data_IF_839299288782
#
_entry.id   IF_839299288782
#
_cell.length_a   1.000
_cell.length_b   1.000
_cell.length_c   1.000
_cell.angle_alpha   90.00
_cell.angle_beta   90.00
_cell.angle_gamma   90.00
#
_symmetry.space_group_name_H-M   'P 1'
#
loop_
_entity.id
_entity.type
_entity.pdbx_description
1 polymer ?
#
# COMPACT_ATOMS: atom_id res chain seq x y z
N UNK A 1 -14.07 17.92 -34.94
CA UNK A 1 -14.22 18.19 -33.50
C UNK A 1 -14.76 17.51 -32.98
N UNK A 2 -14.31 16.53 -31.97
CA UNK A 2 -13.87 15.54 -30.66
C UNK A 2 -13.11 15.26 -29.83
N UNK A 3 -12.97 15.96 -29.26
CA UNK A 3 -11.85 15.73 -27.79
C UNK A 3 -10.68 14.67 -27.99
N UNK A 4 -9.39 15.14 -27.44
CA UNK A 4 -8.32 14.78 -26.92
C UNK A 4 -8.43 14.02 -25.59
N UNK A 5 -8.42 12.10 -26.20
CA UNK A 5 -8.57 11.38 -24.96
C UNK A 5 -7.67 11.40 -24.44
N UNK A 6 -7.54 12.86 -23.40
CA UNK A 6 -6.27 12.74 -22.63
C UNK A 6 -6.13 11.76 -21.24
N UNK A 7 -5.23 10.66 -22.05
CA UNK A 7 -4.91 9.24 -21.02
C UNK A 7 -3.93 9.53 -20.37
N UNK A 8 -4.57 10.13 -19.10
CA UNK A 8 -3.82 10.56 -17.69
C UNK A 8 -3.53 9.01 -17.35
N UNK A 9 -2.71 8.34 -17.62
CA UNK A 9 -2.29 7.51 -16.74
C UNK A 9 -1.81 7.79 -15.46
N UNK A 10 -3.13 7.49 -14.83
CA UNK A 10 -3.08 6.83 -13.31
C UNK A 10 -1.83 6.39 -13.05
N UNK A 11 -0.63 6.85 -12.10
CA UNK A 11 0.16 6.32 -11.74
C UNK A 11 -0.56 5.81 -10.82
N UNK A 12 -0.43 4.27 -11.08
CA UNK A 12 -1.04 3.05 -10.53
C UNK A 12 0.22 2.40 -9.41
N UNK A 13 0.31 2.83 -8.60
CA UNK A 13 1.67 1.79 -7.62
C UNK A 13 0.92 0.87 -6.73
N UNK A 14 2.10 -0.38 -6.97
CA UNK A 14 1.52 -1.60 -5.50
C UNK A 14 2.16 -0.83 -4.25
N UNK A 15 1.61 -1.00 -3.64
CA UNK A 15 2.38 -1.32 -2.04
C UNK A 15 1.75 -2.41 -1.69
N UNK A 16 2.45 -3.57 -1.36
CA UNK A 16 2.24 -4.91 -0.59
C UNK A 16 1.14 -5.39 -1.38
N UNK A 17 0.27 -5.84 -0.73
CA UNK A 17 -0.98 -6.30 -1.42
C UNK A 17 -2.04 -5.32 -2.20
N UNK A 18 -1.67 -4.13 -1.74
CA UNK A 18 -2.99 -2.98 -2.31
C UNK A 18 -2.22 -2.22 -3.26
N UNK A 19 -3.17 -1.78 -4.76
CA UNK A 19 -2.93 -1.09 -6.14
C UNK A 19 -3.32 0.42 -4.86
N UNK A 20 -2.93 1.48 -5.46
CA UNK A 20 -2.45 2.78 -5.14
C UNK A 20 -2.56 3.65 -6.44
N UNK A 21 -3.73 4.62 -6.42
CA UNK A 21 -3.21 6.05 -7.55
C UNK A 21 -4.03 7.16 -7.03
N UNK A 22 -3.33 7.97 -7.62
CA UNK A 22 -4.57 9.70 -7.78
C UNK A 22 -5.42 9.64 -8.49
N UNK A 23 -6.37 10.03 -7.97
CA UNK A 23 -7.68 10.29 -9.49
C UNK A 23 -8.40 11.83 -7.92
N UNK A 24 -8.65 12.84 -8.95
CA UNK A 24 -9.23 13.90 -8.46
C UNK A 24 -8.77 14.37 -6.95
N UNK A 25 -7.71 14.52 -6.83
CA UNK A 25 -6.61 14.66 -5.79
C UNK A 25 -6.68 14.05 -4.19
N UNK A 26 -7.28 12.63 -5.04
CA UNK A 26 -7.54 12.07 -3.61
C UNK A 26 -6.70 10.75 -3.94
N UNK A 27 -5.82 10.29 -2.76
CA UNK A 27 -5.04 9.03 -2.71
C UNK A 27 -6.29 7.71 -2.34
N UNK A 28 -6.24 6.92 -3.60
CA UNK A 28 -7.17 5.61 -3.24
C UNK A 28 -6.23 4.05 -3.41
N UNK A 29 -6.93 3.69 -2.30
CA UNK A 29 -6.05 2.51 -1.81
C UNK A 29 -7.42 1.24 -2.19
N UNK A 30 -7.03 0.27 -2.68
CA UNK A 30 -8.09 -1.04 -3.23
C UNK A 30 -6.89 -2.42 -3.05
N UNK A 31 -7.64 -3.48 -2.12
CA UNK A 31 -7.69 -4.40 -1.90
C UNK A 31 -8.23 -5.72 -2.83
N UNK A 32 -8.29 -6.55 -3.22
CA UNK A 32 -9.39 -7.69 -3.62
C UNK A 32 -8.62 -8.64 -3.71
N UNK A 33 -9.35 -9.86 -2.88
CA UNK A 33 -8.62 -11.24 -2.98
C UNK A 33 -9.43 -12.58 -3.98
N UNK A 34 -9.08 -12.46 -4.79
CA UNK A 34 -9.41 -13.65 -5.47
C UNK A 34 -10.35 -14.45 -4.67
N UNK A 35 -11.59 -15.02 -5.33
CA UNK A 35 -12.11 -15.81 -4.26
C UNK A 35 -12.74 -14.51 -2.66
N UNK A 36 -12.66 -14.26 -2.40
CA UNK A 36 -13.33 -12.78 -0.96
C UNK A 36 -13.81 -12.49 -1.80
N UNK A 37 -15.75 -12.55 -1.57
CA UNK A 37 -16.21 -11.35 -2.00
C UNK A 37 -16.47 -10.17 -1.30
N UNK A 38 -15.57 -9.82 -0.41
CA UNK A 38 -15.46 -8.73 0.19
C UNK A 38 -14.24 -8.06 -0.54
N UNK A 39 -13.67 -7.18 -0.60
CA UNK A 39 -12.74 -5.87 -1.21
C UNK A 39 -12.47 -5.08 0.14
N UNK A 40 -11.64 -4.36 0.13
CA UNK A 40 -11.26 -3.05 1.12
C UNK A 40 -11.07 -1.94 -0.09
N UNK A 41 -11.93 -1.08 -0.03
CA UNK A 41 -11.84 -0.37 -0.99
C UNK A 41 -12.01 1.80 0.12
N UNK A 42 -10.23 2.52 -0.05
CA UNK A 42 -10.61 3.35 1.17
C UNK A 42 -10.11 4.46 0.01
N UNK A 43 -10.56 5.86 0.02
CA UNK A 43 -10.46 7.01 -0.58
C UNK A 43 -10.61 7.96 -0.09
N UNK A 44 -9.30 8.43 0.07
CA UNK A 44 -8.49 9.89 1.41
C UNK A 44 -8.19 10.91 0.19
N UNK A 45 -8.63 12.30 0.74
CA UNK A 45 -8.43 13.35 0.53
C UNK A 45 -7.28 14.13 1.27
N UNK A 46 -6.48 15.23 0.78
CA UNK A 46 -5.50 15.50 0.95
C UNK A 46 -5.44 15.49 1.98
N UNK A 47 -6.41 16.03 3.10
CA UNK A 47 -6.25 16.36 4.43
C UNK A 47 -6.01 15.25 5.21
N UNK A 48 -7.11 14.12 4.70
CA UNK A 48 -6.57 12.33 5.02
C UNK A 48 -5.33 12.02 4.85
N UNK A 49 -5.07 12.10 3.51
CA UNK A 49 -3.36 11.56 3.40
C UNK A 49 -2.75 12.58 3.77
N UNK A 50 -2.81 13.52 4.35
CA UNK A 50 -1.47 14.02 5.34
C UNK A 50 -1.47 13.72 6.61
N UNK A 51 -2.72 13.64 7.44
CA UNK A 51 -2.49 12.27 8.53
C UNK A 51 -2.21 11.31 8.33
N UNK A 52 -2.24 10.61 7.29
CA UNK A 52 -1.83 8.77 7.17
C UNK A 52 -0.13 9.18 7.18
N UNK A 53 0.39 10.22 6.26
CA UNK A 53 1.35 10.40 6.39
C UNK A 53 2.35 10.71 7.78
N UNK A 54 1.34 11.30 8.36
CA UNK A 54 2.07 12.02 10.04
C UNK A 54 2.43 11.32 10.55
N UNK A 55 1.39 10.18 10.90
CA UNK A 55 1.34 8.64 11.44
C UNK A 55 1.94 8.33 11.10
N UNK A 56 2.42 7.50 9.76
CA UNK A 56 3.20 6.69 9.07
C UNK A 56 5.01 7.21 9.76
N UNK A 57 5.20 8.48 9.38
CA UNK A 57 6.29 9.17 9.97
C UNK A 57 6.56 9.01 11.16
N UNK A 58 5.89 9.27 12.12
CA UNK A 58 6.18 9.63 13.36
C UNK A 58 5.99 7.97 14.03
N UNK A 59 5.26 6.93 13.54
CA UNK A 59 6.09 5.36 13.92
C UNK A 59 6.54 4.50 12.89
N UNK A 60 7.82 5.50 12.30
CA UNK A 60 8.80 4.78 11.05
C UNK A 60 9.76 3.66 12.06
N UNK A 61 10.27 4.33 13.27
CA UNK A 61 11.04 3.44 13.74
C UNK A 61 10.62 1.96 14.23
N UNK A 62 9.10 2.20 14.61
CA UNK A 62 8.41 0.91 15.42
C UNK A 62 8.16 -0.10 13.98
N UNK A 63 8.12 0.87 12.89
CA UNK A 63 7.66 0.29 11.63
C UNK A 63 8.93 -0.88 10.95
N UNK A 64 10.26 -0.02 11.27
CA UNK A 64 11.27 -0.45 10.96
C UNK A 64 12.11 -1.61 12.00
N UNK A 65 11.04 -1.70 13.01
CA UNK A 65 11.64 -2.49 13.95
C UNK A 65 10.98 -3.87 14.02
N UNK A 66 9.84 -3.57 13.63
CA UNK A 66 8.85 -4.55 13.29
C UNK A 66 9.42 -5.15 12.36
N UNK A 67 9.86 -4.78 10.48
CA UNK A 67 10.17 -5.20 9.81
C UNK A 67 11.92 -6.34 9.53
N UNK A 68 12.61 -5.73 10.45
CA UNK A 68 13.91 -6.13 11.22
C UNK A 68 13.74 -7.13 11.77
N UNK A 69 12.18 -7.53 12.47
CA UNK A 69 12.29 -8.96 13.65
C UNK A 69 11.81 -10.13 12.36
N UNK A 70 10.84 -9.76 11.41
CA UNK A 70 10.53 -10.28 9.88
C UNK A 70 11.15 -11.25 9.83
N UNK A 71 12.26 -10.46 9.16
CA UNK A 71 13.72 -11.05 8.87
C UNK A 71 14.19 -11.21 9.21
N UNK A 72 14.51 -11.50 10.38
CA UNK A 72 15.19 -12.58 11.56
C UNK A 72 14.54 -13.62 11.95
N UNK A 73 13.09 -13.73 11.59
CA UNK A 73 12.37 -15.04 11.86
C UNK A 73 12.59 -15.98 10.86
N UNK A 74 12.04 -15.10 9.92
CA UNK A 74 12.09 -15.86 8.32
C UNK A 74 13.76 -16.35 8.16
N UNK A 75 14.62 -16.00 8.32
CA UNK A 75 16.22 -16.39 8.09
C UNK A 75 16.60 -17.30 9.41
N UNK A 76 15.79 -17.49 10.30
CA UNK A 76 16.12 -18.37 11.41
C UNK A 76 14.95 -19.61 10.77
N UNK A 77 14.14 -19.49 10.02
CA UNK A 77 13.07 -20.72 9.65
C UNK A 77 13.55 -21.49 8.37
N UNK A 78 14.66 -20.63 7.74
CA UNK A 78 14.73 -21.29 6.70
C UNK A 78 16.44 -22.42 6.99
N UNK A 79 16.76 -21.81 8.31
CA UNK A 79 18.12 -22.39 9.02
C UNK A 79 18.00 -23.66 9.40
N UNK A 80 16.36 -23.79 10.08
CA UNK A 80 15.97 -25.33 11.00
C UNK A 80 15.32 -26.20 9.80
N UNK A 81 14.46 -25.66 8.89
CA UNK A 81 14.29 -26.56 7.38
C UNK A 81 14.99 -27.31 6.43
N UNK A 82 16.31 -27.46 7.02
CA UNK A 82 17.79 -27.95 6.23
C UNK A 82 18.43 -29.13 7.20
N UNK A 83 17.73 -29.79 8.23
CA UNK A 83 18.65 -30.41 8.85
C UNK A 83 17.49 -31.86 8.56
#
# INVERSE_FOLDING_TARGET
MNTPQNTHKQDHMKIGRYQSWMEDGKLKLYYHEFGNPNGIYCTMNAQEAKGLLEMLSNHSDDINQALYTDEKEKANYQRIGRA
#
